data_IF_641199790376
#
_entry.id   IF_641199790376
#
_cell.length_a   1.000
_cell.length_b   1.000
_cell.length_c   1.000
_cell.angle_alpha   90.00
_cell.angle_beta   90.00
_cell.angle_gamma   90.00
#
_symmetry.space_group_name_H-M   'P 1'
#
loop_
_entity.id
_entity.type
_entity.pdbx_description
1 polymer ?
#
# COMPACT_ATOMS: atom_id res chain seq x y z
N UNK A 1 7.42 2.60 10.35
CA UNK A 1 8.01 1.17 10.00
C UNK A 1 7.37 0.45 10.17
N UNK A 2 6.71 -0.76 9.66
CA UNK A 2 5.54 -2.23 10.43
C UNK A 2 6.33 -3.35 8.94
N UNK A 3 6.51 -4.03 9.48
CA UNK A 3 6.92 -5.53 8.27
C UNK A 3 6.37 -6.60 9.12
N UNK A 4 5.49 -7.28 8.59
CA UNK A 4 5.57 -9.06 9.13
C UNK A 4 5.88 -9.98 8.43
N UNK A 5 5.41 -11.51 8.49
CA UNK A 5 5.76 -12.64 7.55
C UNK A 5 7.73 -12.69 7.48
N UNK A 6 7.62 -12.71 6.01
CA UNK A 6 9.28 -12.48 5.27
C UNK A 6 9.68 -10.90 5.18
N UNK A 7 9.00 -10.30 5.69
CA UNK A 7 9.09 -8.43 5.87
C UNK A 7 9.57 -8.70 4.60
N UNK A 8 8.98 -8.87 3.21
CA UNK A 8 9.35 -8.19 2.25
C UNK A 8 8.58 -6.73 1.88
N UNK A 9 7.58 -6.91 2.72
CA UNK A 9 6.76 -4.83 1.81
C UNK A 9 6.72 -4.33 3.48
N UNK A 10 7.15 -3.47 3.48
CA UNK A 10 7.59 -2.41 4.63
C UNK A 10 6.48 -1.21 4.88
N UNK A 11 5.36 -1.57 5.69
CA UNK A 11 4.10 -0.27 5.73
C UNK A 11 4.74 0.50 6.53
N UNK A 12 3.65 1.58 6.49
CA UNK A 12 3.95 2.79 6.83
C UNK A 12 2.79 3.82 7.15
N UNK A 13 2.50 3.84 8.41
CA UNK A 13 1.48 4.07 9.44
C UNK A 13 1.58 5.92 9.25
N UNK A 14 0.76 6.91 9.47
CA UNK A 14 1.07 8.31 9.72
C UNK A 14 1.17 8.04 11.42
N UNK A 15 2.26 8.85 12.30
CA UNK A 15 2.20 8.45 13.56
C UNK A 15 1.38 9.46 14.43
N UNK A 16 0.30 10.44 13.61
CA UNK A 16 -0.61 11.09 14.20
C UNK A 16 -1.63 10.88 14.33
N UNK A 17 -2.14 10.05 13.08
CA UNK A 17 -3.37 9.93 12.80
C UNK A 17 -3.87 8.19 12.68
N UNK A 18 -2.81 7.67 12.56
CA UNK A 18 -2.74 5.89 12.25
C UNK A 18 -3.32 5.90 11.04
N UNK A 19 -3.09 6.64 9.79
CA UNK A 19 -3.84 6.35 8.42
C UNK A 19 -2.73 5.53 7.68
N UNK A 20 -2.75 4.63 6.82
CA UNK A 20 -1.47 3.52 6.30
C UNK A 20 -1.41 4.36 4.81
N UNK A 21 -0.75 5.40 4.73
CA UNK A 21 -0.67 6.43 3.42
C UNK A 21 0.01 5.38 2.54
N UNK A 22 1.02 4.52 2.40
CA UNK A 22 1.84 3.91 1.67
C UNK A 22 2.71 2.71 2.43
N UNK A 23 2.76 1.40 1.26
CA UNK A 23 3.79 0.37 1.47
C UNK A 23 4.42 0.75 0.47
N UNK A 24 5.96 -0.27 0.38
CA UNK A 24 7.28 -0.34 -0.29
C UNK A 24 7.85 -1.85 0.25
N UNK A 25 8.34 -1.50 -1.28
CA UNK A 25 9.44 -3.15 -1.01
C UNK A 25 10.43 -3.20 -2.39
N UNK A 26 11.15 -3.54 -2.17
CA UNK A 26 12.27 -4.15 -3.38
C UNK A 26 12.31 -5.22 -4.31
N UNK A 27 11.87 -5.36 -5.16
CA UNK A 27 11.51 -6.24 -6.30
C UNK A 27 12.94 -6.89 -6.04
N UNK A 28 12.69 -8.67 -6.80
CA UNK A 28 13.88 -9.41 -6.76
C UNK A 28 14.94 -8.56 -7.95
N UNK A 29 14.30 -8.04 -8.52
CA UNK A 29 15.58 -6.98 -9.56
C UNK A 29 16.04 -6.13 -9.20
N UNK A 30 15.87 -6.08 -8.00
CA UNK A 30 16.33 -4.01 -7.45
C UNK A 30 15.30 -2.97 -7.83
N UNK A 31 14.35 -3.33 -8.44
CA UNK A 31 13.52 -2.43 -8.61
C UNK A 31 12.44 -2.00 -7.27
N UNK A 32 11.94 -0.51 -7.00
CA UNK A 32 11.62 -0.08 -6.11
C UNK A 32 9.85 0.18 -6.24
N UNK A 33 9.19 -0.53 -5.49
CA UNK A 33 7.89 -0.30 -5.62
C UNK A 33 7.05 0.23 -4.71
N UNK A 34 6.06 1.35 -4.70
CA UNK A 34 5.59 1.98 -3.80
C UNK A 34 4.17 1.40 -4.30
N UNK A 35 3.26 0.98 -2.93
CA UNK A 35 1.63 0.80 -3.01
C UNK A 35 1.01 1.76 -2.07
N UNK A 36 0.34 2.72 -3.09
CA UNK A 36 -0.51 3.81 -2.20
C UNK A 36 -1.83 3.76 -1.88
N UNK A 37 -2.02 4.45 -0.76
CA UNK A 37 -3.82 4.49 -0.51
C UNK A 37 -4.41 5.70 -1.46
N UNK A 38 -5.11 5.24 -2.65
CA UNK A 38 -5.88 6.48 -3.26
C UNK A 38 -6.16 7.66 -2.22
N UNK A 39 -7.40 7.19 -1.69
CA UNK A 39 -7.70 8.25 -0.51
C UNK A 39 -6.78 9.11 0.05
N UNK A 40 -5.29 9.24 -0.03
CA UNK A 40 -4.56 9.67 0.66
C UNK A 40 -3.93 10.80 -0.58
N UNK A 41 -4.53 11.10 -1.84
CA UNK A 41 -4.16 11.70 -3.12
C UNK A 41 -5.03 13.22 -3.03
N UNK A 42 -4.12 13.95 -3.20
CA UNK A 42 -5.45 15.37 -3.92
C UNK A 42 -5.41 15.20 -5.02
N UNK A 43 -6.83 15.94 -5.81
CA UNK A 43 -6.89 15.64 -6.77
C UNK A 43 -7.41 14.49 -8.02
N UNK A 44 -7.77 13.36 -7.15
CA UNK A 44 -7.75 12.08 -7.55
C UNK A 44 -9.60 12.27 -7.47
N UNK A 45 -9.97 11.61 -8.61
CA UNK A 45 -11.27 11.30 -8.71
C UNK A 45 -11.51 9.41 -8.70
N UNK A 46 -11.15 9.22 -6.77
CA UNK A 46 -11.94 7.85 -6.60
C UNK A 46 -12.53 7.31 -7.06
N UNK A 47 -14.13 7.97 -7.16
CA UNK A 47 -15.22 7.49 -8.04
C UNK A 47 -15.05 6.77 -8.95
N UNK A 48 -14.07 7.32 -10.15
CA UNK A 48 -13.66 7.12 -11.33
C UNK A 48 -12.94 5.83 -11.48
N UNK A 49 -12.52 5.51 -10.56
CA UNK A 49 -11.07 4.07 -10.19
C UNK A 49 -12.31 2.83 -10.50
N UNK A 50 -12.03 1.82 -11.42
CA UNK A 50 -12.54 0.56 -11.18
C UNK A 50 -12.08 -0.27 -9.56
N UNK A 51 -12.59 -0.59 -8.87
CA UNK A 51 -12.33 -1.44 -7.66
C UNK A 51 -12.76 -2.72 -7.98
N UNK A 52 -11.97 -3.78 -8.21
CA UNK A 52 -11.84 -5.03 -7.55
C UNK A 52 -11.75 -5.80 -6.32
N UNK A 53 -12.75 -6.48 -6.00
CA UNK A 53 -12.77 -7.17 -4.55
C UNK A 53 -11.73 -8.55 -4.48
N UNK A 54 -10.95 -8.49 -3.68
CA UNK A 54 -9.66 -9.32 -3.50
C UNK A 54 -9.59 -10.09 -2.17
N UNK A 55 -9.57 -11.41 -2.13
CA UNK A 55 -10.37 -11.74 -1.09
C UNK A 55 -8.74 -12.52 -0.61
N UNK A 56 -8.13 -12.27 -0.11
CA UNK A 56 -6.18 -12.21 0.77
C UNK A 56 -6.71 -13.77 1.53
N UNK A 57 -7.53 -14.82 2.09
CA UNK A 57 -7.53 -15.96 2.76
C UNK A 57 -7.63 -16.87 1.60
N UNK A 58 -8.29 -16.35 0.07
CA UNK A 58 -8.35 -17.70 -0.70
C UNK A 58 -7.12 -17.39 -1.94
N UNK A 59 -6.54 -16.63 -1.85
CA UNK A 59 -5.17 -16.29 -2.98
C UNK A 59 -3.83 -16.75 -1.77
#
# INVERSE_FOLDING_TARGET
RYTFGKAQIAHRFCRNCGIHPFAEDVGESGERTAYININCLDDVDVASIEVFEFDGRAA
#
